data_IF_879131173917
#
_entry.id   IF_879131173917
#
_cell.length_a   1.000
_cell.length_b   1.000
_cell.length_c   1.000
_cell.angle_alpha   90.00
_cell.angle_beta   90.00
_cell.angle_gamma   90.00
#
_symmetry.space_group_name_H-M   'P 1'
#
loop_
_entity.id
_entity.type
_entity.pdbx_description
1 polymer ?
#
# COMPACT_ATOMS: atom_id res chain seq x y z
N UNK A 1 -8.05 -7.13 -6.09
CA UNK A 1 -8.20 -7.32 -5.05
C UNK A 1 -6.40 -8.01 -4.28
N UNK A 2 -6.36 -7.19 -3.43
CA UNK A 2 -5.11 -7.79 -2.42
C UNK A 2 -5.01 -9.09 -2.10
N UNK A 3 -4.67 -10.30 -2.11
CA UNK A 3 -4.48 -11.78 -1.94
C UNK A 3 -4.55 -11.56 0.06
N UNK A 4 -3.72 -10.57 0.57
CA UNK A 4 -3.67 -10.10 1.73
C UNK A 4 -4.10 -9.04 2.05
N UNK A 5 -4.30 -9.31 3.68
CA UNK A 5 -5.11 -7.90 4.73
C UNK A 5 -3.79 -6.90 4.88
N UNK A 6 -3.63 -5.99 5.47
CA UNK A 6 -2.53 -4.75 6.17
C UNK A 6 -2.08 -5.61 7.11
N UNK A 7 -3.02 -6.10 8.11
CA UNK A 7 -2.44 -7.29 8.92
C UNK A 7 -1.36 -8.16 8.40
N UNK A 8 -1.57 -8.85 7.75
CA UNK A 8 -0.85 -9.83 6.98
C UNK A 8 0.30 -9.29 6.46
N UNK A 9 0.26 -8.36 5.41
CA UNK A 9 1.63 -7.73 5.20
C UNK A 9 2.64 -7.30 6.36
N UNK A 10 2.03 -6.52 7.76
CA UNK A 10 2.71 -6.25 8.57
C UNK A 10 3.22 -7.16 9.16
N UNK A 11 2.58 -8.51 9.54
CA UNK A 11 2.64 -9.72 10.08
C UNK A 11 4.34 -10.08 9.27
N UNK A 12 3.85 -9.58 7.70
CA UNK A 12 5.50 -10.51 7.33
C UNK A 12 6.61 -9.71 7.30
N UNK A 13 6.07 -8.39 7.37
CA UNK A 13 7.23 -7.26 7.33
C UNK A 13 7.86 -6.93 8.62
N UNK A 14 7.43 -7.85 9.52
CA UNK A 14 7.51 -7.21 10.86
C UNK A 14 7.43 -5.84 11.54
N UNK A 15 5.89 -5.23 10.80
CA UNK A 15 6.12 -3.87 10.91
C UNK A 15 4.83 -3.94 11.97
N UNK A 16 4.02 -2.67 11.95
CA UNK A 16 2.75 -2.51 12.62
C UNK A 16 1.79 -2.28 11.57
N UNK A 17 0.64 -2.89 12.06
CA UNK A 17 -0.47 -2.68 11.20
C UNK A 17 -0.63 -1.00 10.38
N UNK A 18 -0.22 0.20 11.29
CA UNK A 18 -1.10 1.29 11.55
C UNK A 18 0.67 1.82 10.51
N UNK A 19 1.80 1.36 10.49
CA UNK A 19 2.46 1.93 9.84
C UNK A 19 2.21 1.43 8.21
N UNK A 20 2.12 0.24 7.84
CA UNK A 20 1.28 -0.02 6.55
C UNK A 20 0.58 0.78 6.35
N UNK A 21 -1.07 0.57 6.96
CA UNK A 21 -1.84 1.97 6.89
C UNK A 21 -1.64 3.10 6.11
N UNK A 22 -0.98 3.64 7.15
CA UNK A 22 -0.26 5.32 6.62
C UNK A 22 0.86 5.39 5.35
N UNK A 23 1.34 4.02 4.75
CA UNK A 23 2.20 4.23 3.78
C UNK A 23 1.42 4.00 2.43
N UNK A 24 0.01 2.94 2.63
CA UNK A 24 -1.07 2.82 1.58
C UNK A 24 -1.81 4.29 1.45
N UNK A 25 -2.14 5.32 2.61
CA UNK A 25 -2.85 6.13 2.72
C UNK A 25 -2.04 7.62 2.13
N UNK A 26 -0.69 7.65 2.09
CA UNK A 26 -0.07 8.24 1.83
C UNK A 26 0.12 8.40 0.46
N UNK A 27 0.47 7.08 -0.30
CA UNK A 27 0.29 6.65 -1.78
C UNK A 27 -0.29 6.95 -2.81
N UNK A 28 -2.10 6.62 -2.13
CA UNK A 28 -3.07 7.46 -1.93
C UNK A 28 -3.42 8.90 -2.72
N UNK A 29 -2.58 9.14 -1.57
CA UNK A 29 -2.76 10.50 -1.53
C UNK A 29 -2.01 11.49 -2.37
N UNK A 30 -0.98 11.42 -2.40
CA UNK A 30 0.45 11.58 -3.75
C UNK A 30 -0.49 11.11 -4.78
N UNK A 31 -1.32 10.21 -5.39
CA UNK A 31 -1.57 9.80 -6.76
C UNK A 31 -1.29 8.83 -7.49
N UNK A 32 -0.33 8.15 -6.12
CA UNK A 32 0.29 6.78 -6.65
C UNK A 32 -0.11 5.60 -7.14
N UNK A 33 -1.15 5.02 -6.38
CA UNK A 33 -2.40 4.39 -6.40
C UNK A 33 -3.58 4.45 -5.65
N UNK A 34 -5.19 4.45 -6.38
CA UNK A 34 -6.38 4.31 -5.81
C UNK A 34 -6.58 3.20 -5.45
N UNK A 35 -7.60 3.36 -4.43
CA UNK A 35 -8.30 2.21 -3.43
C UNK A 35 -10.21 2.01 -3.47
N UNK A 36 -10.41 0.99 -3.56
CA UNK A 36 -11.46 0.59 -3.76
C UNK A 36 -11.34 -0.09 -2.28
N UNK A 37 -11.73 0.43 -1.11
CA UNK A 37 -11.94 -0.70 0.26
C UNK A 37 -10.80 -1.01 0.42
N UNK A 38 -10.60 -1.85 1.01
CA UNK A 38 -9.26 -2.20 1.84
C UNK A 38 -8.53 -2.73 1.20
N UNK A 39 -8.39 -3.72 0.03
CA UNK A 39 -8.18 -4.53 -0.36
C UNK A 39 -7.64 -4.09 -2.10
N UNK A 40 -8.92 -3.66 -2.36
CA UNK A 40 -8.40 -3.60 -4.15
C UNK A 40 -7.85 -2.32 -4.02
N UNK A 41 -6.80 -2.57 -4.89
CA UNK A 41 -5.36 -1.35 -4.89
C UNK A 41 -5.00 -1.18 -6.43
N UNK A 42 -5.13 -0.34 -7.22
CA UNK A 42 -5.02 0.03 -8.57
C UNK A 42 -3.60 1.10 -8.60
N UNK A 43 -2.59 0.14 -9.14
CA UNK A 43 -1.63 1.35 -9.39
C UNK A 43 -1.92 2.00 -10.32
N UNK A 44 -1.20 3.48 -10.47
CA UNK A 44 -1.28 4.83 -11.22
C UNK A 44 -0.14 4.90 -11.31
N UNK A 45 0.94 5.14 -11.01
CA UNK A 45 2.16 5.71 -11.57
C UNK A 45 2.93 4.30 -10.95
N UNK A 46 3.13 3.79 -11.89
CA UNK A 46 4.40 2.27 -11.56
C UNK A 46 5.64 2.69 -11.44
N UNK A 47 6.34 3.59 -11.86
CA UNK A 47 7.75 4.23 -12.13
C UNK A 47 7.71 4.90 -10.50
N UNK A 48 6.99 5.71 -9.95
CA UNK A 48 6.48 6.29 -8.52
C UNK A 48 6.67 5.71 -7.86
N UNK A 49 6.03 4.72 -7.86
CA UNK A 49 6.09 3.46 -6.83
C UNK A 49 7.10 2.15 -6.60
N UNK A 50 7.97 2.49 -8.01
CA UNK A 50 9.39 1.49 -8.14
C UNK A 50 10.06 2.23 -7.24
N UNK A 51 10.40 4.16 -7.62
CA UNK A 51 10.88 4.65 -6.93
C UNK A 51 11.24 4.82 -5.47
N UNK A 52 10.08 4.33 -5.03
CA UNK A 52 9.73 4.34 -3.72
C UNK A 52 10.32 3.20 -2.80
N UNK A 53 10.87 1.96 -3.81
CA UNK A 53 11.11 0.88 -3.00
C UNK A 53 12.96 0.63 -2.90
N UNK A 54 13.64 1.79 -3.68
CA UNK A 54 15.01 1.57 -4.03
C UNK A 54 15.74 2.25 -2.21
#
# INVERSE_FOLDING_TARGET
>A
ELPMSRQQIADILGLTIETVSRQFTRFREEGIITMEGRRDVTIRQRHALEALAA
#
